data_IF_410962859795
#
_entry.id   IF_410962859795
#
_cell.length_a   1.000
_cell.length_b   1.000
_cell.length_c   1.000
_cell.angle_alpha   90.00
_cell.angle_beta   90.00
_cell.angle_gamma   90.00
#
_symmetry.space_group_name_H-M   'P 1'
#
loop_
_entity.id
_entity.type
_entity.pdbx_description
1 polymer ?
#
# COMPACT_ATOMS: atom_id res chain seq x y z
N UNK A 1 33.84 26.56 -0.40
CA UNK A 1 34.46 25.89 0.96
C UNK A 1 33.61 24.62 1.62
N UNK A 2 33.77 23.86 1.87
CA UNK A 2 32.54 22.93 2.37
C UNK A 2 32.64 23.32 3.67
N UNK A 3 31.09 23.18 3.74
CA UNK A 3 30.63 24.08 5.29
C UNK A 3 31.32 22.53 5.91
N UNK A 4 31.76 22.65 6.79
CA UNK A 4 32.46 21.93 7.97
C UNK A 4 31.04 21.58 8.61
N UNK A 5 30.66 19.99 8.69
CA UNK A 5 29.27 19.46 9.54
C UNK A 5 29.35 19.55 10.95
N UNK A 6 28.80 20.02 11.86
CA UNK A 6 28.84 20.73 13.29
C UNK A 6 28.58 19.12 13.66
N UNK A 7 29.55 18.85 14.90
CA UNK A 7 29.58 17.80 15.41
C UNK A 7 28.07 17.26 16.17
N UNK A 8 27.40 15.89 15.93
CA UNK A 8 26.63 15.76 16.24
C UNK A 8 25.82 15.80 18.08
N UNK A 9 26.92 15.57 18.77
CA UNK A 9 26.47 16.05 19.96
C UNK A 9 26.23 16.93 20.48
N UNK A 10 27.11 18.04 19.50
CA UNK A 10 27.18 19.54 19.60
C UNK A 10 25.57 19.74 19.40
N UNK A 11 24.71 19.23 18.03
CA UNK A 11 23.79 19.95 17.40
C UNK A 11 22.19 19.38 18.26
N UNK A 12 22.88 18.29 19.04
CA UNK A 12 21.39 17.61 20.00
C UNK A 12 21.68 18.28 21.65
N UNK A 13 23.17 19.35 21.97
CA UNK A 13 23.13 19.66 22.98
C UNK A 13 23.60 18.82 24.18
N UNK A 14 24.13 17.44 23.78
CA UNK A 14 24.28 16.71 24.85
C UNK A 14 26.01 16.35 24.87
N UNK A 15 26.15 15.39 25.59
CA UNK A 15 27.75 15.35 25.86
C UNK A 15 28.22 13.95 25.26
N UNK A 16 29.64 13.52 24.78
CA UNK A 16 29.98 12.29 24.82
C UNK A 16 29.30 10.82 25.97
N UNK A 17 28.84 9.80 25.56
CA UNK A 17 28.31 9.04 26.70
C UNK A 17 27.23 9.26 27.19
N UNK A 18 26.08 10.20 26.85
CA UNK A 18 25.28 10.22 27.16
C UNK A 18 24.44 9.20 26.85
N UNK A 19 23.43 8.58 27.45
CA UNK A 19 22.04 7.55 27.73
C UNK A 19 21.13 7.77 26.40
N UNK A 20 20.79 6.45 26.35
CA UNK A 20 19.89 6.47 25.12
C UNK A 20 18.41 7.13 25.67
N UNK A 21 18.17 7.06 27.13
CA UNK A 21 16.97 8.34 26.89
C UNK A 21 16.96 9.36 27.15
N UNK A 22 18.00 10.07 27.63
CA UNK A 22 18.70 11.85 28.07
C UNK A 22 18.86 12.03 26.13
N UNK A 23 19.28 10.95 25.66
CA UNK A 23 19.63 11.37 23.93
C UNK A 23 18.06 11.39 23.54
N UNK A 24 17.34 10.82 23.87
CA UNK A 24 15.92 10.89 23.05
C UNK A 24 14.80 12.13 23.38
N UNK A 25 14.89 12.39 25.01
CA UNK A 25 14.86 13.86 25.54
C UNK A 25 15.36 14.83 24.87
N UNK A 26 16.84 15.04 24.78
CA UNK A 26 17.29 16.08 24.09
C UNK A 26 16.54 16.10 22.52
N UNK A 27 16.49 15.21 21.30
CA UNK A 27 16.17 15.30 20.44
C UNK A 27 14.27 15.79 20.11
N UNK A 28 13.54 15.17 21.28
CA UNK A 28 12.12 15.61 21.43
C UNK A 28 11.79 17.26 21.85
N UNK A 29 13.18 17.72 22.32
CA UNK A 29 13.04 18.78 22.85
C UNK A 29 13.15 19.81 21.45
N UNK A 30 14.26 19.53 20.63
CA UNK A 30 14.46 20.20 19.43
C UNK A 30 13.74 19.90 18.42
N UNK A 31 13.50 18.83 17.92
CA UNK A 31 12.56 18.50 17.28
C UNK A 31 10.95 19.68 17.00
N UNK A 32 10.35 19.44 18.98
CA UNK A 32 9.71 19.76 18.63
C UNK A 32 9.97 21.66 18.86
N UNK A 33 10.80 22.05 19.13
CA UNK A 33 11.38 23.62 19.00
C UNK A 33 11.01 24.02 17.12
N UNK A 34 12.24 23.33 16.94
CA UNK A 34 11.96 23.74 15.22
C UNK A 34 11.10 23.14 14.17
N UNK A 35 10.18 22.16 14.63
CA UNK A 35 9.15 21.81 13.88
C UNK A 35 8.29 22.93 12.51
N UNK A 36 8.47 22.07 11.11
CA UNK A 36 8.14 23.11 10.42
C UNK A 36 6.38 23.38 10.97
N UNK A 37 5.76 22.66 11.67
CA UNK A 37 4.29 23.22 11.62
C UNK A 37 4.12 24.24 12.76
N UNK A 38 5.15 24.23 13.62
CA UNK A 38 5.22 25.08 14.65
C UNK A 38 6.18 26.85 13.84
N UNK A 39 6.94 26.65 12.64
CA UNK A 39 7.91 27.57 12.27
C UNK A 39 7.33 27.51 10.51
N UNK A 40 6.17 28.16 10.63
CA UNK A 40 6.32 27.67 9.00
C UNK A 40 7.19 29.21 8.42
N UNK A 41 7.62 28.54 6.45
CA UNK A 41 8.02 29.77 6.45
C UNK A 41 10.16 30.00 6.69
N UNK A 42 9.90 29.48 7.87
CA UNK A 42 11.40 29.89 8.51
C UNK A 42 12.46 28.42 7.91
N UNK A 43 13.22 29.36 6.93
CA UNK A 43 14.18 27.91 6.62
C UNK A 43 15.90 27.87 7.40
N UNK A 44 15.67 28.73 8.40
CA UNK A 44 16.71 28.36 9.42
C UNK A 44 16.40 27.36 10.14
N UNK A 45 14.78 27.71 10.62
CA UNK A 45 14.41 26.13 11.51
C UNK A 45 14.41 24.93 10.69
N UNK A 46 13.86 25.03 9.88
CA UNK A 46 14.13 23.74 8.67
C UNK A 46 15.24 23.21 8.76
N UNK A 47 16.57 24.17 8.42
CA UNK A 47 17.89 23.51 7.96
C UNK A 47 18.49 22.81 9.81
N UNK A 48 17.97 23.87 10.96
CA UNK A 48 18.16 23.15 11.90
C UNK A 48 17.43 21.83 12.47
N UNK A 49 16.04 21.52 11.90
CA UNK A 49 14.81 20.32 12.45
C UNK A 49 16.00 18.96 11.79
N UNK A 50 16.80 19.32 10.00
CA UNK A 50 17.10 18.19 9.71
C UNK A 50 18.33 18.05 10.10
N UNK A 51 19.22 19.11 10.73
CA UNK A 51 20.74 18.76 11.33
C UNK A 51 20.57 17.81 12.71
N UNK A 52 19.29 18.06 13.55
CA UNK A 52 18.37 17.53 14.77
C UNK A 52 18.09 15.79 14.57
N UNK A 53 17.71 15.75 13.12
CA UNK A 53 16.96 14.33 12.58
C UNK A 53 18.38 13.49 12.20
N UNK A 54 19.04 14.02 11.95
CA UNK A 54 20.42 13.40 11.04
C UNK A 54 21.38 12.98 12.29
N UNK A 55 21.66 13.96 13.41
CA UNK A 55 22.27 13.63 14.27
C UNK A 55 21.74 12.60 15.13
N UNK A 56 20.55 12.52 15.80
CA UNK A 56 19.86 11.93 16.08
C UNK A 56 19.81 10.12 15.46
N UNK A 57 19.30 10.26 14.65
CA UNK A 57 19.35 8.93 13.61
C UNK A 57 20.90 8.36 13.96
N UNK A 58 22.15 8.77 13.75
CA UNK A 58 23.43 8.37 13.78
C UNK A 58 23.36 7.74 15.15
N UNK A 59 23.07 8.61 16.08
CA UNK A 59 23.83 8.75 17.68
C UNK A 59 22.56 7.56 18.40
N UNK A 60 21.57 7.48 18.13
CA UNK A 60 20.89 5.92 18.37
C UNK A 60 20.37 4.94 18.16
N UNK A 61 21.28 4.39 16.99
CA UNK A 61 22.00 3.28 16.88
C UNK A 61 23.44 3.21 16.98
N UNK A 62 23.10 2.11 17.45
CA UNK A 62 24.71 1.43 18.48
C UNK A 62 25.59 1.40 17.29
N UNK A 63 25.45 0.92 16.30
CA UNK A 63 26.93 0.74 15.45
C UNK A 63 26.98 1.69 14.47
N UNK A 64 26.02 2.48 14.43
CA UNK A 64 26.63 3.92 13.66
C UNK A 64 27.05 5.19 14.42
N UNK A 65 26.55 5.30 15.83
CA UNK A 65 27.19 5.84 17.11
C UNK A 65 28.60 5.31 17.50
N UNK A 66 28.86 3.92 17.04
CA UNK A 66 30.39 3.72 17.38
C UNK A 66 31.49 3.92 16.37
N UNK A 67 30.94 3.81 15.12
CA UNK A 67 31.52 4.34 13.98
C UNK A 67 31.52 5.82 13.74
N UNK A 68 30.73 6.68 14.40
CA UNK A 68 30.79 8.24 14.57
C UNK A 68 31.45 8.68 15.27
N UNK A 69 31.79 7.75 17.17
CA UNK A 69 32.35 8.17 17.52
C UNK A 69 34.07 7.71 17.28
N UNK A 70 34.51 6.64 16.73
CA UNK A 70 35.80 6.41 16.04
C UNK A 70 36.58 7.25 14.89
N UNK A 71 35.26 7.76 13.67
CA UNK A 71 35.67 8.34 12.49
C UNK A 71 35.27 9.50 11.99
N UNK A 72 34.13 9.84 13.10
CA UNK A 72 33.31 11.45 13.42
C UNK A 72 32.43 10.90 11.83
N UNK A 73 32.37 12.31 11.05
CA UNK A 73 31.06 12.31 9.74
C UNK A 73 31.73 11.33 9.29
N UNK A 74 32.85 11.17 8.74
CA UNK A 74 33.13 10.00 7.67
C UNK A 74 32.89 8.94 8.00
N UNK A 75 32.67 8.06 9.33
CA UNK A 75 32.48 6.73 9.68
C UNK A 75 31.04 6.84 9.22
N UNK A 76 30.17 7.50 9.05
CA UNK A 76 28.27 7.54 8.47
C UNK A 76 28.46 7.66 7.24
N UNK A 77 29.08 8.57 6.58
CA UNK A 77 29.13 8.44 5.04
C UNK A 77 28.75 7.82 4.41
N UNK A 78 27.67 7.39 3.91
CA UNK A 78 27.19 5.88 2.61
C UNK A 78 28.43 5.72 1.48
N UNK A 79 29.51 6.81 1.63
CA UNK A 79 30.56 6.89 0.77
C UNK A 79 32.09 6.33 1.48
N UNK A 80 31.86 6.10 2.39
CA UNK A 80 33.15 5.56 3.63
C UNK A 80 33.66 3.93 3.46
N UNK A 81 32.48 3.70 2.67
CA UNK A 81 32.98 2.01 2.31
C UNK A 81 33.10 1.49 1.23
N UNK A 82 32.73 2.56 0.34
CA UNK A 82 33.03 2.64 -0.99
C UNK A 82 34.39 2.96 -2.00
N UNK A 83 35.28 3.47 -0.93
CA UNK A 83 36.44 4.12 -1.06
C UNK A 83 37.64 3.20 -1.77
N UNK A 84 37.40 2.13 -2.47
CA UNK A 84 37.83 1.09 -3.14
C UNK A 84 37.88 0.36 -4.55
N UNK A 85 37.17 1.10 -5.15
CA UNK A 85 36.69 1.08 -6.63
C UNK A 85 36.62 2.52 -7.51
N UNK A 86 37.25 2.61 -8.61
CA UNK A 86 37.14 3.88 -9.38
C UNK A 86 36.17 3.07 -10.58
N UNK A 87 35.43 4.16 -11.00
CA UNK A 87 34.77 3.26 -12.32
C UNK A 87 33.82 4.34 -12.22
N UNK A 88 33.29 5.57 -12.70
CA UNK A 88 32.56 6.15 -14.03
C UNK A 88 30.98 5.76 -13.80
N UNK A 89 30.35 7.05 -13.75
CA UNK A 89 28.78 7.27 -14.00
C UNK A 89 28.54 8.19 -13.22
N UNK A 90 28.73 9.66 -13.12
CA UNK A 90 28.33 11.03 -12.42
C UNK A 90 26.31 10.73 -12.74
N UNK A 91 25.67 10.29 -12.22
CA UNK A 91 24.51 10.89 -11.53
C UNK A 91 24.02 11.94 -11.28
N UNK A 92 24.18 13.18 -11.99
CA UNK A 92 24.33 14.71 -11.53
C UNK A 92 22.23 14.69 -11.15
N UNK A 93 21.41 14.34 -9.77
CA UNK A 93 20.76 14.71 -9.66
C UNK A 93 20.51 16.42 -9.30
N UNK A 94 19.81 16.87 -10.62
CA UNK A 94 19.34 18.46 -10.05
C UNK A 94 17.94 18.45 -8.50
N UNK A 95 18.77 18.79 -7.56
CA UNK A 95 18.03 18.67 -6.40
C UNK A 95 16.91 19.48 -6.27
N UNK A 96 16.01 19.78 -6.99
CA UNK A 96 14.45 20.89 -7.38
C UNK A 96 13.29 20.78 -7.23
N UNK A 97 12.68 19.49 -6.98
CA UNK A 97 11.53 19.05 -6.84
C UNK A 97 11.06 17.55 -6.14
N UNK A 98 12.26 16.91 -5.48
CA UNK A 98 11.38 15.95 -4.67
C UNK A 98 11.70 15.66 -3.45
N UNK A 99 10.17 15.37 -2.95
CA UNK A 99 9.91 15.11 -0.95
C UNK A 99 10.89 14.45 -0.59
N UNK A 100 11.70 14.69 0.16
CA UNK A 100 12.81 14.04 0.99
C UNK A 100 11.90 12.78 1.85
N UNK A 101 11.08 13.28 1.90
CA UNK A 101 10.43 12.08 3.03
C UNK A 101 10.02 10.45 2.34
N UNK A 102 9.87 10.44 1.06
CA UNK A 102 9.87 9.02 -0.03
C UNK A 102 10.91 8.62 -0.14
N UNK A 103 11.68 9.33 -0.53
CA UNK A 103 13.60 8.70 -0.94
C UNK A 103 13.94 8.25 0.57
N UNK A 104 13.67 8.96 1.60
CA UNK A 104 14.40 8.37 2.80
C UNK A 104 13.59 7.75 3.25
N UNK A 105 12.46 7.16 3.12
CA UNK A 105 11.91 5.88 3.60
C UNK A 105 11.66 5.02 2.53
N UNK A 106 12.58 5.18 1.64
CA UNK A 106 12.94 3.84 0.32
C UNK A 106 14.21 3.59 0.23
N UNK A 107 15.11 4.56 1.06
CA UNK A 107 16.23 4.03 1.23
C UNK A 107 17.26 3.29 2.73
N UNK A 108 16.12 4.05 3.22
CA UNK A 108 16.81 3.62 4.91
C UNK A 108 15.51 2.90 5.55
N UNK A 109 14.31 2.87 5.36
CA UNK A 109 13.33 2.17 5.76
C UNK A 109 13.28 0.77 5.49
N UNK A 110 14.03 0.37 4.10
CA UNK A 110 13.82 -1.01 3.60
C UNK A 110 15.42 -1.65 3.74
N UNK A 111 15.93 -2.25 4.83
CA UNK A 111 17.72 -2.48 5.06
C UNK A 111 18.23 -2.96 3.60
N UNK A 112 19.64 -3.22 3.57
CA UNK A 112 20.03 -2.59 2.23
C UNK A 112 19.99 -4.23 1.86
N UNK A 113 18.90 -5.10 1.45
CA UNK A 113 18.66 -6.38 1.04
C UNK A 113 17.68 -6.27 -0.38
N UNK A 114 18.95 -6.42 -1.08
CA UNK A 114 18.46 -6.31 -2.63
C UNK A 114 17.16 -6.85 -2.99
N UNK A 115 16.07 -6.16 -2.73
CA UNK A 115 14.77 -6.87 -3.65
C UNK A 115 14.43 -7.10 -4.87
N UNK A 116 15.39 -8.73 -4.54
CA UNK A 116 14.78 -9.68 -5.23
C UNK A 116 13.65 -10.20 -5.37
N UNK A 117 12.82 -10.05 -5.94
CA UNK A 117 11.04 -10.58 -5.20
C UNK A 117 11.45 -12.03 -5.57
N UNK A 118 11.42 -12.49 -4.24
CA UNK A 118 11.66 -13.80 -3.93
C UNK A 118 10.32 -14.49 -4.00
N UNK A 119 10.42 -15.10 -5.58
CA UNK A 119 9.05 -15.82 -5.66
C UNK A 119 8.48 -17.11 -4.63
N UNK A 120 7.73 -16.22 -4.20
CA UNK A 120 6.97 -16.91 -2.39
C UNK A 120 6.77 -18.00 -3.09
N UNK A 121 7.14 -19.10 -2.54
CA UNK A 121 6.52 -20.83 -2.65
C UNK A 121 5.66 -20.73 -1.66
N UNK A 122 4.92 -20.08 -0.95
CA UNK A 122 4.55 -20.48 0.17
C UNK A 122 2.85 -20.14 -0.03
N UNK A 123 2.15 -20.51 0.75
CA UNK A 123 0.63 -19.96 0.29
C UNK A 123 0.39 -18.62 0.17
N UNK A 124 0.23 -18.07 -1.28
CA UNK A 124 -0.10 -16.83 -1.18
C UNK A 124 -2.11 -16.22 -1.80
N UNK A 125 -1.98 -15.53 -1.10
CA UNK A 125 -3.30 -14.50 -1.18
C UNK A 125 -3.72 -14.40 -1.99
N UNK A 126 -5.36 -14.76 -2.94
CA UNK A 126 -5.78 -14.35 -4.00
C UNK A 126 -5.88 -13.25 -4.49
N UNK A 127 -6.02 -12.56 -5.96
CA UNK A 127 -5.87 -11.60 -6.25
C UNK A 127 -7.73 -10.83 -5.77
N UNK A 128 -7.08 -9.50 -5.72
CA UNK A 128 -8.57 -8.65 -5.25
C UNK A 128 -8.94 -8.30 -6.48
N UNK A 129 -10.01 -8.74 -5.86
CA UNK A 129 -10.95 -8.38 -7.64
C UNK A 129 -11.70 -6.49 -7.29
N UNK A 130 -11.93 -6.06 -8.35
CA UNK A 130 -12.51 -4.74 -8.26
C UNK A 130 -14.01 -4.68 -9.22
N UNK A 131 -15.23 -4.27 -8.54
CA UNK A 131 -16.08 -4.53 -9.46
C UNK A 131 -17.25 -3.27 -9.32
N UNK A 132 -17.39 -2.25 -10.36
CA UNK A 132 -18.61 -1.15 -9.97
C UNK A 132 -19.67 -1.13 -10.38
N UNK A 133 -21.08 -0.90 -9.38
CA UNK A 133 -22.07 -0.82 -9.30
C UNK A 133 -22.78 0.26 -9.19
N UNK A 134 -24.15 0.43 -10.33
CA UNK A 134 -24.67 1.93 -9.96
C UNK A 134 -26.02 1.73 -9.58
N UNK A 135 -26.20 2.35 -8.54
CA UNK A 135 -27.70 2.49 -7.85
C UNK A 135 -28.22 3.54 -8.40
N UNK A 136 -29.59 3.57 -7.56
CA UNK A 136 -31.01 4.91 -7.93
C UNK A 136 -30.21 5.69 -6.48
N UNK A 137 -30.80 6.82 -6.46
CA UNK A 137 -30.86 7.86 -5.09
C UNK A 137 -31.63 7.29 -3.85
N UNK A 138 -32.67 6.92 -4.27
CA UNK A 138 -33.51 6.15 -3.51
C UNK A 138 -32.79 4.35 -2.70
N UNK A 139 -32.40 3.61 -3.59
CA UNK A 139 -31.78 2.60 -3.31
C UNK A 139 -29.99 2.72 -2.14
N UNK A 140 -29.47 3.98 -2.63
CA UNK A 140 -28.76 5.02 -1.75
C UNK A 140 -28.99 5.17 -0.41
N UNK A 141 -30.23 5.67 -0.48
CA UNK A 141 -30.93 6.25 1.35
C UNK A 141 -31.12 5.01 1.75
N UNK A 142 -32.13 4.47 1.19
CA UNK A 142 -32.82 2.89 1.99
C UNK A 142 -31.55 1.65 2.29
N UNK A 143 -30.69 1.45 0.75
CA UNK A 143 -30.17 0.29 0.84
C UNK A 143 -30.72 -0.37 -0.11
N UNK A 144 -29.67 -1.19 -0.69
CA UNK A 144 -30.25 -2.53 -1.57
C UNK A 144 -29.45 -3.52 -1.54
N UNK A 145 -29.62 -4.86 -1.99
CA UNK A 145 -29.66 -5.73 -2.24
C UNK A 145 -29.31 -5.93 -3.71
N UNK A 146 -27.88 -5.96 -4.58
CA UNK A 146 -27.83 -5.90 -6.16
C UNK A 146 -26.71 -7.42 -6.24
N UNK A 147 -26.75 -8.00 -7.56
CA UNK A 147 -26.33 -9.28 -7.93
C UNK A 147 -25.61 -8.30 -8.67
N UNK A 148 -24.54 -8.85 -8.81
CA UNK A 148 -23.32 -8.97 -9.80
C UNK A 148 -22.49 -9.83 -10.30
N UNK A 149 -22.19 -9.99 -11.37
CA UNK A 149 -21.84 -11.37 -12.34
C UNK A 149 -20.47 -11.11 -12.65
N UNK A 150 -19.28 -11.52 -12.11
CA UNK A 150 -18.33 -11.37 -12.55
C UNK A 150 -17.48 -12.80 -12.50
N UNK A 151 -16.14 -12.65 -13.29
CA UNK A 151 -15.49 -13.51 -14.08
C UNK A 151 -14.31 -13.30 -12.67
N UNK A 152 -14.02 -14.69 -12.17
CA UNK A 152 -13.08 -14.73 -10.46
C UNK A 152 -12.52 -16.06 -11.28
N UNK A 153 -11.29 -16.41 -11.24
CA UNK A 153 -10.16 -17.37 -10.39
C UNK A 153 -10.94 -17.79 -9.52
N UNK A 154 -11.22 -19.46 -9.39
CA UNK A 154 -11.41 -20.09 -8.29
C UNK A 154 -10.69 -21.43 -8.55
N UNK A 155 -10.45 -22.02 -7.33
CA UNK A 155 -9.48 -23.58 -6.93
C UNK A 155 -10.34 -24.67 -8.30
N UNK A 156 -9.29 -25.20 -8.95
CA UNK A 156 -9.92 -26.14 -9.77
C UNK A 156 -10.64 -27.26 -9.01
N UNK A 157 -11.87 -27.83 -9.03
CA UNK A 157 -12.77 -28.74 -8.74
C UNK A 157 -12.22 -30.33 -8.56
N UNK A 158 -11.74 -30.37 -9.84
CA UNK A 158 -10.65 -31.99 -10.01
C UNK A 158 -9.60 -32.12 -9.21
N UNK A 159 -8.62 -31.24 -9.57
CA UNK A 159 -7.45 -31.34 -8.45
C UNK A 159 -7.18 -30.86 -7.15
N UNK A 160 -8.34 -29.53 -6.76
CA UNK A 160 -8.27 -29.13 -5.70
C UNK A 160 -7.26 -28.07 -5.83
N UNK A 161 -6.65 -27.88 -6.63
CA UNK A 161 -5.95 -26.32 -6.36
C UNK A 161 -4.54 -27.30 -6.58
N UNK A 162 -4.39 -28.32 -6.98
CA UNK A 162 -3.01 -29.27 -6.83
C UNK A 162 -2.31 -29.39 -8.14
N UNK A 163 -3.10 -29.02 -9.52
CA UNK A 163 -2.80 -28.77 -10.72
C UNK A 163 -2.30 -29.86 -11.44
N UNK A 164 -2.42 -31.08 -10.59
CA UNK A 164 -2.08 -32.38 -10.68
C UNK A 164 -3.42 -32.88 -11.33
N UNK A 165 -3.37 -34.07 -12.53
CA UNK A 165 -4.42 -34.95 -13.00
C UNK A 165 -4.68 -35.82 -11.13
N UNK A 166 -6.15 -36.41 -11.34
CA UNK A 166 -6.73 -36.85 -10.58
C UNK A 166 -6.18 -38.32 -9.54
N UNK A 167 -5.44 -38.56 -8.62
CA UNK A 167 -4.89 -39.52 -8.42
C UNK A 167 -3.19 -39.70 -8.41
N UNK A 168 -2.62 -38.55 -8.92
CA UNK A 168 -1.19 -38.02 -9.25
C UNK A 168 -0.65 -36.68 -8.47
N UNK A 169 0.49 -36.76 -7.86
CA UNK A 169 1.04 -36.00 -7.05
C UNK A 169 1.94 -34.97 -8.29
N UNK A 170 2.08 -33.86 -7.05
CA UNK A 170 3.64 -33.33 -7.67
C UNK A 170 5.33 -33.64 -7.18
N UNK A 171 5.70 -33.74 -8.16
CA UNK A 171 6.92 -34.21 -7.64
C UNK A 171 8.10 -32.49 -7.10
N UNK A 172 8.34 -32.82 -6.07
CA UNK A 172 9.51 -31.65 -5.90
C UNK A 172 10.81 -31.10 -6.73
N UNK A 173 10.81 -30.45 -7.06
CA UNK A 173 12.08 -30.43 -8.45
C UNK A 173 13.02 -30.58 -7.82
N UNK A 174 14.14 -31.19 -8.32
CA UNK A 174 15.35 -31.82 -8.04
C UNK A 174 16.60 -30.91 -8.17
N UNK A 175 16.44 -30.34 -8.69
CA UNK A 175 16.93 -28.84 -9.14
C UNK A 175 17.24 -27.57 -8.10
N UNK A 176 16.28 -27.48 -7.58
CA UNK A 176 15.59 -25.96 -6.87
C UNK A 176 15.36 -26.89 -5.56
N UNK A 177 15.45 -27.77 -4.99
CA UNK A 177 14.38 -29.08 -3.93
C UNK A 177 13.27 -27.84 -3.41
N UNK A 178 12.45 -27.46 -4.43
CA UNK A 178 11.49 -26.60 -4.02
C UNK A 178 11.48 -25.14 -3.94
N UNK A 179 12.22 -24.84 -3.79
CA UNK A 179 12.81 -22.83 -3.33
C UNK A 179 12.10 -22.59 -4.58
N UNK A 180 12.31 -22.88 -5.50
CA UNK A 180 11.91 -22.26 -7.48
C UNK A 180 12.94 -22.04 -7.99
N UNK A 181 13.85 -21.21 -7.36
CA UNK A 181 14.97 -20.72 -7.63
C UNK A 181 16.27 -20.78 -7.20
N UNK A 182 17.19 -20.97 -8.82
CA UNK A 182 19.23 -21.47 -8.26
C UNK A 182 19.43 -20.07 -7.94
N UNK A 183 20.43 -20.34 -7.10
CA UNK A 183 21.14 -19.68 -6.43
C UNK A 183 22.87 -19.53 -7.15
N UNK A 184 23.05 -19.09 -8.26
CA UNK A 184 24.11 -19.04 -9.02
C UNK A 184 25.30 -18.15 -8.61
N UNK A 185 26.32 -19.24 -8.25
CA UNK A 185 27.49 -17.43 -7.61
C UNK A 185 28.17 -17.56 -8.73
N UNK A 186 28.98 -16.57 -8.99
CA UNK A 186 30.04 -16.28 -10.09
C UNK A 186 30.93 -15.29 -9.20
N UNK A 187 32.14 -15.43 -9.89
CA UNK A 187 33.20 -14.99 -8.92
C UNK A 187 34.23 -15.82 -8.37
N UNK A 188 35.28 -15.38 -8.73
CA UNK A 188 36.79 -16.09 -8.46
C UNK A 188 37.50 -14.86 -7.98
N UNK A 189 38.11 -15.47 -6.65
CA UNK A 189 38.69 -14.79 -5.77
C UNK A 189 37.92 -13.59 -4.41
N UNK A 190 38.73 -12.76 -3.81
CA UNK A 190 38.09 -12.21 -3.01
C UNK A 190 36.42 -11.45 -3.45
N UNK A 191 35.85 -11.92 -4.40
CA UNK A 191 34.97 -11.57 -4.32
C UNK A 191 33.73 -12.20 -5.32
N UNK A 192 32.64 -12.59 -4.43
CA UNK A 192 31.63 -14.03 -4.66
C UNK A 192 30.41 -12.87 -5.04
N UNK A 193 29.59 -12.79 -6.32
CA UNK A 193 28.56 -12.36 -6.35
C UNK A 193 27.54 -13.23 -6.02
N UNK A 194 26.52 -13.21 -5.71
CA UNK A 194 25.21 -14.69 -5.23
C UNK A 194 23.81 -13.68 -6.16
N UNK A 195 23.92 -14.08 -7.57
CA UNK A 195 22.88 -14.07 -8.20
C UNK A 195 21.75 -15.34 -8.26
N UNK A 196 20.45 -15.07 -7.79
CA UNK A 196 19.73 -15.53 -7.51
C UNK A 196 18.11 -15.47 -8.50
N UNK A 197 18.59 -16.91 -9.47
CA UNK A 197 18.14 -16.76 -10.86
C UNK A 197 16.86 -17.81 -10.93
N UNK A 198 15.54 -17.46 -11.65
CA UNK A 198 13.72 -18.39 -11.50
C UNK A 198 14.71 -20.14 -12.28
N UNK A 199 14.34 -21.16 -11.46
CA UNK A 199 14.81 -22.57 -11.73
C UNK A 199 14.31 -22.70 -13.39
N UNK A 200 15.11 -23.11 -14.03
CA UNK A 200 14.29 -22.79 -15.77
C UNK A 200 13.58 -24.84 -16.00
N UNK A 201 13.96 -25.59 -14.85
CA UNK A 201 12.97 -27.16 -15.20
C UNK A 201 11.96 -26.45 -14.15
N UNK A 202 11.53 -26.45 -12.98
CA UNK A 202 10.34 -26.06 -12.87
C UNK A 202 9.54 -24.33 -13.07
N UNK A 203 10.26 -23.83 -13.98
CA UNK A 203 9.64 -22.20 -14.12
C UNK A 203 9.52 -21.57 -12.23
N UNK A 204 9.93 -21.52 -11.58
CA UNK A 204 9.98 -20.76 -10.31
C UNK A 204 8.60 -21.38 -9.64
N UNK A 205 8.14 -22.73 -10.03
CA UNK A 205 6.95 -23.31 -9.17
C UNK A 205 7.46 -24.31 -8.18
N UNK A 206 8.44 -24.47 -8.38
CA UNK A 206 9.36 -25.71 -7.08
C UNK A 206 9.11 -26.99 -7.11
N UNK A 207 8.01 -27.26 -7.81
CA UNK A 207 7.35 -28.78 -8.05
C UNK A 207 7.09 -28.89 -9.48
N UNK A 208 7.31 -30.22 -10.33
CA UNK A 208 6.95 -30.63 -11.42
C UNK A 208 5.74 -31.21 -11.62
N UNK A 209 4.81 -30.94 -12.43
CA UNK A 209 3.52 -31.81 -12.47
C UNK A 209 4.03 -32.60 -13.58
N UNK A 210 4.14 -33.97 -13.76
CA UNK A 210 3.82 -34.78 -14.76
C UNK A 210 2.97 -35.19 -15.86
N UNK A 211 1.67 -35.16 -14.85
CA UNK A 211 0.48 -35.17 -15.51
C UNK A 211 -0.30 -34.24 -14.86
N UNK A 212 -0.41 -32.92 -15.69
CA UNK A 212 -1.02 -32.04 -15.63
C UNK A 212 -2.55 -31.83 -15.71
N UNK A 213 -3.46 -31.74 -14.60
CA UNK A 213 -5.11 -31.89 -14.98
C UNK A 213 -5.37 -31.28 -15.64
N UNK A 214 -6.90 -31.77 -16.81
CA UNK A 214 -7.25 -31.59 -17.92
C UNK A 214 -8.13 -30.15 -17.61
N UNK A 215 -9.11 -30.12 -16.75
CA UNK A 215 -9.69 -29.03 -16.44
C UNK A 215 -9.31 -27.65 -16.42
N UNK A 216 -7.83 -27.66 -15.82
CA UNK A 216 -6.78 -26.17 -15.65
C UNK A 216 -5.53 -26.47 -15.65
N UNK A 217 -5.05 -27.58 -16.71
CA UNK A 217 -3.88 -26.87 -17.79
C UNK A 217 -2.69 -26.95 -16.83
N UNK A 218 -2.74 -28.08 -15.47
CA UNK A 218 -1.71 -27.69 -14.97
C UNK A 218 -1.57 -26.38 -14.06
N UNK A 219 -2.75 -25.62 -13.90
CA UNK A 219 -2.65 -24.31 -13.19
C UNK A 219 -2.91 -24.20 -11.73
N UNK A 220 -4.26 -25.39 -11.19
CA UNK A 220 -4.51 -25.48 -10.15
C UNK A 220 -5.61 -24.64 -10.30
N UNK A 221 -5.92 -23.81 -11.02
CA UNK A 221 -7.21 -22.92 -10.74
C UNK A 221 -8.01 -22.53 -12.03
N UNK A 222 -9.50 -22.42 -12.34
CA UNK A 222 -10.30 -21.96 -13.37
C UNK A 222 -10.88 -20.59 -13.15
N UNK A 223 -11.03 -20.19 -14.62
CA UNK A 223 -12.43 -19.07 -13.93
C UNK A 223 -13.53 -19.37 -14.40
N UNK A 224 -14.29 -19.18 -13.81
CA UNK A 224 -15.72 -18.88 -13.51
C UNK A 224 -16.35 -17.58 -13.60
N UNK A 225 -18.04 -18.03 -13.74
CA UNK A 225 -18.02 -16.90 -13.97
C UNK A 225 -19.58 -17.14 -12.61
N UNK A 226 -19.44 -15.69 -11.68
CA UNK A 226 -20.41 -16.19 -10.60
C UNK A 226 -20.85 -14.81 -10.46
N UNK A 227 -22.16 -15.40 -9.60
CA UNK A 227 -23.29 -14.50 -9.28
C UNK A 227 -23.19 -13.80 -7.91
N UNK A 228 -22.76 -12.91 -7.60
CA UNK A 228 -22.90 -12.93 -6.43
C UNK A 228 -23.83 -11.58 -5.78
N UNK A 229 -24.44 -11.83 -4.87
CA UNK A 229 -25.05 -10.63 -4.10
C UNK A 229 -24.86 -9.85 -2.70
N UNK A 230 -24.64 -8.44 -3.35
CA UNK A 230 -23.91 -7.87 -2.56
C UNK A 230 -25.04 -6.65 -1.61
N UNK A 231 -24.88 -6.46 -0.23
CA UNK A 231 -26.26 -5.78 0.07
C UNK A 231 -24.82 -4.65 0.67
N UNK A 232 -25.78 -3.98 -0.05
CA UNK A 232 -25.42 -2.12 0.26
C UNK A 232 -26.38 -1.84 1.47
N UNK A 233 -25.41 -0.87 2.18
CA UNK A 233 -26.18 -0.28 3.38
C UNK A 233 -26.78 1.27 3.12
N UNK A 234 -27.90 1.87 3.56
CA UNK A 234 -28.21 2.82 3.67
C UNK A 234 -27.54 3.66 4.04
N UNK A 235 -27.54 5.04 3.52
CA UNK A 235 -26.52 5.77 3.81
C UNK A 235 -25.28 5.86 2.73
N UNK A 236 -25.36 5.22 2.10
CA UNK A 236 -23.80 4.75 0.73
C UNK A 236 -23.58 6.25 0.46
N UNK A 237 -22.57 6.87 0.36
CA UNK A 237 -22.07 8.03 -0.39
C UNK A 237 -21.46 7.93 -2.38
N UNK A 238 -21.74 8.46 -2.99
CA UNK A 238 -21.29 8.05 -4.35
C UNK A 238 -19.75 7.97 -3.86
N UNK A 239 -19.21 7.03 -4.81
CA UNK A 239 -17.64 6.74 -5.01
C UNK A 239 -17.12 5.98 -3.59
N UNK A 240 -17.97 5.47 -2.57
CA UNK A 240 -17.45 4.70 -1.44
C UNK A 240 -17.24 3.49 -2.09
N UNK A 241 -16.53 2.65 -1.51
CA UNK A 241 -16.59 1.56 -1.48
C UNK A 241 -16.95 0.27 -0.60
N UNK A 242 -17.70 -1.13 -0.93
CA UNK A 242 -17.88 -2.47 0.36
C UNK A 242 -17.25 -3.14 -0.51
N UNK A 243 -16.11 -3.75 0.76
CA UNK A 243 -15.32 -4.62 0.32
C UNK A 243 -16.02 -6.12 1.16
N UNK A 244 -15.93 -6.83 0.03
CA UNK A 244 -16.42 -8.08 0.44
C UNK A 244 -15.32 -9.22 1.04
N UNK A 245 -14.66 -9.77 1.93
CA UNK A 245 -13.82 -10.62 2.49
C UNK A 245 -13.73 -11.70 1.59
N UNK A 246 -13.04 -12.32 1.23
CA UNK A 246 -13.16 -13.66 0.51
C UNK A 246 -13.90 -14.02 -0.92
N UNK A 247 -14.23 -13.27 -0.84
CA UNK A 247 -15.08 -13.32 -2.71
C UNK A 247 -13.78 -12.09 -3.67
N UNK A 248 -12.94 -12.33 -3.75
CA UNK A 248 -12.08 -12.30 -5.05
C UNK A 248 -11.09 -13.52 -5.67
N UNK A 249 -10.59 -13.57 -5.94
CA UNK A 249 -9.50 -14.87 -6.62
C UNK A 249 -8.92 -15.91 -5.60
N UNK A 250 -9.03 -16.88 -6.04
CA UNK A 250 -8.37 -17.77 -5.59
C UNK A 250 -7.20 -17.55 -5.18
N UNK A 251 -6.85 -18.32 -3.76
CA UNK A 251 -5.23 -18.23 -3.24
C UNK A 251 -4.51 -18.87 -4.47
N UNK A 252 -3.29 -18.64 -3.90
CA UNK A 252 -2.66 -20.06 -4.60
C UNK A 252 -1.27 -20.79 -4.00
N UNK A 253 -1.00 -21.91 -4.28
CA UNK A 253 -0.62 -22.86 -3.14
C UNK A 253 -1.13 -23.03 -1.93
N UNK A 254 -2.43 -22.88 -1.44
CA UNK A 254 -3.49 -23.05 -0.58
C UNK A 254 -3.39 -21.93 0.06
N UNK A 255 -3.26 -21.19 -0.10
CA UNK A 255 -3.31 -19.39 0.03
C UNK A 255 -4.50 -19.11 0.36
N UNK A 256 -5.23 -18.22 0.98
CA UNK A 256 -6.57 -17.53 0.65
C UNK A 256 -7.19 -17.33 0.08
N UNK A 257 -8.19 -16.81 -0.20
CA UNK A 257 -8.86 -16.41 -1.13
C UNK A 257 -9.04 -14.84 -0.68
N UNK A 258 -8.79 -13.75 -2.38
CA UNK A 258 -8.99 -12.18 -2.19
C UNK A 258 -9.98 -11.44 -1.89
N UNK A 259 -10.11 -10.53 -1.97
CA UNK A 259 -11.52 -9.56 -1.30
C UNK A 259 -12.01 -9.21 -2.77
N UNK A 260 -13.40 -8.98 -2.74
CA UNK A 260 -13.61 -8.25 -3.65
C UNK A 260 -14.34 -6.94 -3.01
N UNK A 261 -13.82 -5.19 -3.86
CA UNK A 261 -13.92 -4.46 -3.69
C UNK A 261 -14.74 -4.16 -4.80
N UNK A 262 -16.08 -3.67 -4.28
CA UNK A 262 -17.22 -2.59 -5.04
C UNK A 262 -17.14 -1.02 -5.06
N UNK A 263 -17.25 -0.29 -6.21
CA UNK A 263 -16.99 0.78 -5.88
C UNK A 263 -18.87 1.27 -6.55
N UNK A 264 -19.42 1.75 -5.74
CA UNK A 264 -20.67 2.34 -5.25
C UNK A 264 -20.98 3.69 -6.50
N UNK A 265 -21.54 3.88 -7.46
CA UNK A 265 -21.82 4.83 -8.19
C UNK A 265 -23.59 5.26 -8.07
N UNK A 266 -23.90 6.39 -7.28
CA UNK A 266 -25.14 6.92 -7.17
C UNK A 266 -25.53 7.96 -8.62
N UNK A 267 -26.34 7.34 -8.89
CA UNK A 267 -27.31 8.26 -10.14
C UNK A 267 -27.81 9.28 -9.34
N UNK A 268 -27.77 10.16 -10.19
CA UNK A 268 -28.05 11.73 -9.65
C UNK A 268 -29.56 11.77 -9.70
N UNK A 269 -30.38 12.32 -8.75
CA UNK A 269 -32.25 12.29 -8.93
C UNK A 269 -31.96 13.59 -10.07
N UNK A 270 -33.36 13.60 -10.48
CA UNK A 270 -34.04 14.61 -10.84
C UNK A 270 -33.84 15.96 -10.47
N UNK A 271 -35.02 16.03 -8.99
CA UNK A 271 -34.85 16.65 -7.65
C UNK A 271 -34.64 16.78 -6.63
N UNK A 272 -34.01 15.56 -6.06
CA UNK A 272 -32.84 15.48 -4.80
C UNK A 272 -31.74 15.31 -5.37
N UNK A 273 -31.27 16.56 -4.37
CA UNK A 273 -29.62 17.03 -3.96
C UNK A 273 -28.71 16.50 -2.59
N UNK A 274 -27.98 15.44 -2.82
CA UNK A 274 -27.40 15.25 -1.28
C UNK A 274 -26.07 15.54 -1.33
N UNK A 275 -25.96 16.10 0.41
CA UNK A 275 -24.89 16.98 0.72
C UNK A 275 -24.49 16.27 1.76
N UNK A 276 -23.55 15.56 2.08
CA UNK A 276 -23.51 14.66 3.31
C UNK A 276 -24.94 13.84 3.61
N UNK A 277 -25.17 13.64 4.81
CA UNK A 277 -26.54 13.22 5.65
C UNK A 277 -27.84 14.21 5.15
N UNK A 278 -27.49 15.37 4.53
CA UNK A 278 -28.98 16.19 4.19
C UNK A 278 -29.01 15.92 2.80
N UNK A 279 -30.77 16.19 2.57
CA UNK A 279 -31.11 16.09 1.28
C UNK A 279 -31.90 17.35 0.98
N UNK A 280 -31.29 18.18 -0.17
CA UNK A 280 -31.97 19.03 -0.63
C UNK A 280 -32.97 18.92 -1.98
N UNK A 281 -33.96 19.78 -1.93
CA UNK A 281 -35.11 19.91 -2.85
C UNK A 281 -35.68 21.50 -3.24
N UNK A 282 -35.33 21.83 -4.29
CA UNK A 282 -36.04 22.94 -5.29
C UNK A 282 -36.90 22.77 -5.07
N UNK A 283 -38.70 23.54 -4.47
CA UNK A 283 -40.04 23.41 -4.70
C UNK A 283 -39.77 24.44 -5.36
N UNK A 284 -40.75 24.73 -6.76
CA UNK A 284 -41.49 25.86 -7.13
C UNK A 284 -42.79 25.89 -6.92
N UNK A 285 -42.98 27.17 -6.80
CA UNK A 285 -43.82 28.15 -5.63
C UNK A 285 -44.15 28.93 -6.53
N UNK A 286 -45.40 29.39 -6.77
CA UNK A 286 -45.97 30.99 -7.78
C UNK A 286 -45.80 32.30 -6.51
N UNK A 287 -45.69 33.24 -7.20
CA UNK A 287 -45.60 34.61 -6.45
C UNK A 287 -47.08 34.32 -5.76
N UNK A 288 -48.36 33.84 -6.14
CA UNK A 288 -49.66 33.73 -4.81
C UNK A 288 -49.05 33.00 -3.56
N UNK A 289 -48.80 32.09 -4.01
CA UNK A 289 -48.11 31.00 -2.83
C UNK A 289 -47.51 31.49 -2.06
N UNK A 290 -46.52 31.96 -2.78
CA UNK A 290 -45.30 32.98 -1.61
C UNK A 290 -45.63 34.41 -0.90
N UNK A 291 -46.87 34.98 -0.96
CA UNK A 291 -47.07 36.12 -0.71
C UNK A 291 -48.40 36.07 0.01
N UNK A 292 -49.56 35.00 0.00
CA UNK A 292 -50.93 34.55 1.07
C UNK A 292 -50.37 33.27 1.44
N UNK A 293 -49.09 32.68 1.50
CA UNK A 293 -49.55 31.34 2.23
C UNK A 293 -50.13 30.11 1.34
N UNK A 294 -49.51 29.46 1.67
CA UNK A 294 -50.35 27.92 1.04
C UNK A 294 -49.79 26.32 1.90
N UNK A 295 -50.82 25.85 1.57
CA UNK A 295 -50.31 24.49 1.95
C UNK A 295 -50.00 23.58 0.27
N UNK A 296 -48.53 23.10 0.60
CA UNK A 296 -47.91 22.47 -0.41
C UNK A 296 -47.83 21.00 -0.05
N UNK A 297 -48.06 19.99 -0.85
CA UNK A 297 -47.22 18.64 -0.94
C UNK A 297 -45.72 18.83 -1.63
N UNK A 298 -44.73 18.76 -0.61
CA UNK A 298 -43.38 18.37 -0.93
C UNK A 298 -43.44 16.66 -1.10
N UNK A 299 -42.55 16.49 -2.24
CA UNK A 299 -41.96 15.44 -2.17
C UNK A 299 -40.62 15.62 -1.73
N UNK A 300 -40.72 13.84 -0.44
CA UNK A 300 -39.37 13.67 0.32
C UNK A 300 -39.38 12.11 -0.33
N UNK A 301 -38.03 11.76 0.58
CA UNK A 301 -37.31 10.38 -0.13
C UNK A 301 -38.78 9.17 0.28
N UNK A 302 -39.60 9.77 1.58
CA UNK A 302 -39.94 8.77 2.24
C UNK A 302 -41.36 9.04 1.43
N UNK A 303 -41.89 9.60 0.92
CA UNK A 303 -43.07 9.90 0.43
C UNK A 303 -43.75 11.66 0.17
N UNK A 304 -44.85 12.16 0.13
CA UNK A 304 -45.55 13.29 0.19
C UNK A 304 -45.61 13.67 1.32
N UNK A 305 -45.20 14.76 1.86
CA UNK A 305 -45.09 15.60 3.35
C UNK A 305 -45.78 17.25 2.55
N UNK A 306 -47.48 17.39 3.44
CA UNK A 306 -48.01 18.42 3.45
C UNK A 306 -47.06 19.50 4.37
N UNK A 307 -46.75 20.32 3.89
CA UNK A 307 -46.24 21.80 4.50
C UNK A 307 -46.77 23.02 4.36
N UNK A 308 -46.55 23.84 5.42
CA UNK A 308 -47.71 24.95 5.17
C UNK A 308 -46.97 25.59 4.62
N UNK A 309 -46.51 26.43 4.13
CA UNK A 309 -45.64 27.96 3.70
C UNK A 309 -46.48 28.91 4.48
N UNK A 310 -45.27 29.57 5.19
CA UNK A 310 -46.06 30.71 5.95
C UNK A 310 -46.57 32.17 5.45
#
# INVERSE_FOLDING_TARGET
MPEQKRDYYEVLGVSKGVSDDELKKAYRKLAKKYHPDLNPGDKTAEAKFKEVNEAYEVLSDKEKRAKYDQFGHAGVDPNFGAGGFNGGGGFGFDMGDIDLGDIFGSFFGGGFGGGSSRQRTGPMKGETLRAAVTITFEEAAFGCEKEIVLNRTETCEDCHGTGCAPGTTAEVCPDCHGSGTNRIQRGGGAFTFATTTTCPKCNGKGKIIHQPCKSCGGTGTTRKQRKITVNIPAGIDNGQAVSLRGQGGAGRNGGPAGDLLISVTVRPHAFFKREGTSVYLDHPVTFLQATLGAALEIPTIDGKVKWNLP
#
